data_IF_791403761832
#
_entry.id   IF_791403761832
#
_cell.length_a   1.000
_cell.length_b   1.000
_cell.length_c   1.000
_cell.angle_alpha   90.00
_cell.angle_beta   90.00
_cell.angle_gamma   90.00
#
_symmetry.space_group_name_H-M   'P 1'
#
loop_
_entity.id
_entity.type
_entity.pdbx_description
1 polymer ?
#
# COMPACT_ATOMS: atom_id res chain seq x y z
N UNK A 1 -26.88 -34.17 5.40
CA UNK A 1 -25.52 -34.32 5.53
C UNK A 1 -25.30 -33.35 4.40
N UNK A 2 -24.35 -32.51 5.29
CA UNK A 2 -24.08 -31.13 4.82
C UNK A 2 -22.78 -31.99 3.83
N UNK A 3 -22.77 -31.49 2.23
CA UNK A 3 -21.30 -32.30 1.48
C UNK A 3 -20.63 -31.26 1.60
N UNK A 4 -19.85 -31.75 2.10
CA UNK A 4 -18.44 -30.98 1.93
C UNK A 4 -17.87 -30.53 0.53
N UNK A 5 -17.18 -29.38 0.12
CA UNK A 5 -16.28 -29.66 -0.74
C UNK A 5 -15.23 -30.63 -0.66
N UNK A 6 -14.83 -31.20 -2.03
CA UNK A 6 -13.75 -32.10 -2.03
C UNK A 6 -12.34 -31.74 -1.48
N UNK A 7 -11.74 -32.74 -0.89
CA UNK A 7 -10.50 -32.18 0.25
C UNK A 7 -10.61 -30.85 0.95
N UNK A 8 -11.83 -30.91 1.75
CA UNK A 8 -12.13 -30.22 2.62
C UNK A 8 -11.87 -30.90 4.32
N UNK A 9 -12.32 -31.66 4.41
CA UNK A 9 -12.09 -32.73 5.63
C UNK A 9 -10.46 -32.93 5.72
N UNK A 10 -9.96 -33.37 4.55
CA UNK A 10 -8.52 -33.72 4.55
C UNK A 10 -7.57 -32.17 4.59
N UNK A 11 -8.03 -31.46 4.13
CA UNK A 11 -6.58 -29.81 4.74
C UNK A 11 -7.16 -29.72 6.10
N UNK A 12 -8.19 -30.14 6.62
CA UNK A 12 -8.39 -30.02 7.96
C UNK A 12 -7.83 -30.63 9.08
N UNK A 13 -7.73 -31.84 8.68
CA UNK A 13 -6.56 -33.17 9.44
C UNK A 13 -5.78 -32.51 9.07
N UNK A 14 -4.90 -32.91 7.94
CA UNK A 14 -3.55 -32.11 7.89
C UNK A 14 -2.99 -30.90 8.17
N UNK A 15 -3.86 -29.75 8.98
CA UNK A 15 -3.45 -28.93 9.36
C UNK A 15 -3.62 -29.12 11.25
N UNK A 16 -4.46 -29.78 11.24
CA UNK A 16 -3.64 -30.61 12.82
C UNK A 16 -2.43 -31.21 13.27
N UNK A 17 -2.12 -31.93 11.85
CA UNK A 17 -1.20 -32.96 11.71
C UNK A 17 -0.09 -32.08 11.89
N UNK A 18 0.43 -30.92 11.00
CA UNK A 18 0.75 -29.84 10.76
C UNK A 18 1.50 -29.15 12.11
N UNK A 19 0.40 -28.41 13.07
CA UNK A 19 0.81 -27.80 13.71
C UNK A 19 0.54 -28.65 14.96
N UNK A 20 0.41 -29.75 15.43
CA UNK A 20 0.73 -30.59 16.62
C UNK A 20 1.86 -31.42 16.69
N UNK A 21 2.34 -32.24 15.12
CA UNK A 21 2.91 -33.06 15.23
C UNK A 21 4.48 -32.36 14.51
N UNK A 22 4.33 -31.63 12.82
CA UNK A 22 5.05 -31.56 12.58
C UNK A 22 5.99 -30.34 12.54
N UNK A 23 5.50 -29.14 13.04
CA UNK A 23 6.38 -28.02 13.45
C UNK A 23 6.58 -28.20 14.70
N UNK A 24 6.07 -29.03 15.74
CA UNK A 24 6.56 -28.97 17.51
C UNK A 24 8.27 -30.01 16.95
N UNK A 25 8.58 -30.89 16.06
CA UNK A 25 9.60 -31.42 15.56
C UNK A 25 10.78 -30.73 15.23
N UNK A 26 10.59 -29.24 14.45
CA UNK A 26 11.29 -28.48 13.92
C UNK A 26 11.20 -26.73 15.23
N UNK A 27 11.17 -26.90 16.77
CA UNK A 27 10.94 -26.48 18.13
C UNK A 27 10.06 -25.46 18.11
N UNK A 28 9.13 -25.45 16.96
CA UNK A 28 7.82 -24.88 16.79
C UNK A 28 6.65 -25.16 18.06
N UNK A 29 6.20 -23.68 19.07
CA UNK A 29 5.45 -24.44 19.93
C UNK A 29 4.04 -24.30 19.41
N UNK A 30 3.49 -25.72 19.71
CA UNK A 30 2.12 -25.83 19.50
C UNK A 30 0.95 -24.80 20.37
N UNK A 31 0.17 -24.10 19.64
CA UNK A 31 -1.06 -22.72 19.92
C UNK A 31 -1.92 -23.22 19.47
N UNK A 32 -3.01 -23.12 20.31
CA UNK A 32 -4.38 -23.36 19.57
C UNK A 32 -5.32 -22.35 19.01
N UNK A 33 -5.09 -21.33 19.85
CA UNK A 33 -5.25 -20.29 19.20
C UNK A 33 -4.81 -20.27 17.37
N UNK A 34 -3.46 -20.35 17.23
CA UNK A 34 -2.88 -20.83 15.48
C UNK A 34 -3.80 -21.48 15.00
N UNK A 35 -3.90 -22.63 15.32
CA UNK A 35 -4.57 -24.01 14.69
C UNK A 35 -6.19 -23.68 14.65
N UNK A 36 -6.85 -23.06 15.41
CA UNK A 36 -8.27 -22.39 15.18
C UNK A 36 -8.38 -21.45 13.82
N UNK A 37 -7.63 -20.48 14.20
CA UNK A 37 -6.90 -19.77 13.03
C UNK A 37 -7.27 -20.39 11.51
N UNK A 38 -6.17 -21.23 11.19
CA UNK A 38 -6.25 -21.84 10.19
C UNK A 38 -7.34 -22.69 9.93
N UNK A 39 -8.64 -23.26 10.85
CA UNK A 39 -9.07 -23.51 10.77
C UNK A 39 -10.45 -22.58 10.08
N UNK A 40 -10.77 -21.70 10.86
CA UNK A 40 -11.31 -20.57 10.43
C UNK A 40 -10.69 -20.26 8.99
N UNK A 41 -9.56 -19.68 8.72
CA UNK A 41 -9.27 -19.63 7.02
C UNK A 41 -9.54 -20.81 5.84
N UNK A 42 -9.56 -21.92 6.14
CA UNK A 42 -9.82 -22.83 5.18
C UNK A 42 -11.60 -23.05 5.66
N UNK A 43 -12.32 -22.96 6.08
CA UNK A 43 -13.94 -22.83 6.17
C UNK A 43 -14.35 -21.37 5.21
N UNK A 44 -13.03 -20.55 5.25
CA UNK A 44 -13.42 -19.10 4.86
C UNK A 44 -13.25 -19.18 3.51
N UNK A 45 -12.33 -20.16 2.91
CA UNK A 45 -11.75 -20.18 2.10
C UNK A 45 -12.41 -21.28 0.91
N UNK A 46 -13.36 -22.52 1.58
CA UNK A 46 -14.39 -23.49 1.19
C UNK A 46 -15.36 -22.93 1.00
N UNK A 47 -16.12 -21.97 1.25
CA UNK A 47 -17.49 -21.63 1.48
C UNK A 47 -17.22 -20.47 0.47
N UNK A 48 -16.02 -20.03 0.59
CA UNK A 48 -16.41 -18.62 -0.43
C UNK A 48 -16.72 -17.61 0.15
N UNK A 49 -16.48 -17.07 1.42
CA UNK A 49 -16.99 -16.02 1.92
C UNK A 49 -15.82 -14.91 2.42
N UNK A 50 -16.02 -14.19 3.29
CA UNK A 50 -15.39 -13.20 3.77
C UNK A 50 -15.21 -13.24 5.12
N UNK A 51 -13.97 -13.25 5.71
CA UNK A 51 -14.02 -13.39 7.30
C UNK A 51 -13.32 -12.24 7.83
N UNK A 52 -13.36 -11.73 8.67
CA UNK A 52 -12.76 -10.76 10.18
C UNK A 52 -12.36 -11.82 11.12
N UNK A 53 -10.86 -12.01 10.87
CA UNK A 53 -9.98 -12.62 11.68
C UNK A 53 -9.59 -12.03 12.80
N UNK A 54 -9.94 -11.32 13.83
CA UNK A 54 -9.16 -10.96 15.41
C UNK A 54 -7.92 -12.09 15.96
N UNK A 55 -6.97 -11.92 15.92
CA UNK A 55 -6.15 -12.68 16.75
C UNK A 55 -4.93 -11.88 17.27
N UNK A 56 -5.26 -11.75 18.59
CA UNK A 56 -3.72 -11.17 19.20
C UNK A 56 -2.51 -11.50 18.94
N UNK A 57 -1.69 -10.66 19.28
CA UNK A 57 -0.16 -10.75 19.24
C UNK A 57 0.28 -12.21 19.57
N UNK A 58 1.14 -12.45 18.98
CA UNK A 58 2.07 -14.43 19.18
C UNK A 58 1.32 -15.26 19.01
N UNK A 59 -0.06 -15.10 18.60
CA UNK A 59 -0.99 -16.11 17.96
C UNK A 59 -0.51 -16.66 16.59
N UNK A 60 0.69 -16.14 15.95
CA UNK A 60 1.30 -16.79 14.97
C UNK A 60 0.39 -16.86 13.52
N UNK A 61 -0.85 -15.46 13.45
CA UNK A 61 -1.57 -14.99 12.21
C UNK A 61 -0.88 -15.99 11.14
N UNK A 62 0.42 -15.44 10.68
CA UNK A 62 1.13 -15.28 9.53
C UNK A 62 1.19 -16.45 9.07
N UNK A 63 1.36 -18.22 9.80
CA UNK A 63 1.71 -18.81 9.64
C UNK A 63 0.79 -19.28 9.42
N UNK A 64 -0.39 -19.28 10.37
CA UNK A 64 -1.86 -20.42 10.23
C UNK A 64 -2.27 -19.80 9.19
N UNK A 65 -2.43 -18.58 8.72
CA UNK A 65 -3.23 -18.21 7.11
C UNK A 65 -2.38 -18.48 6.17
N UNK A 66 -0.92 -18.83 6.18
CA UNK A 66 -0.22 -19.67 5.10
C UNK A 66 -0.40 -20.95 5.16
N UNK A 67 -0.33 -21.82 6.19
CA UNK A 67 -0.55 -22.85 6.10
C UNK A 67 -1.92 -23.70 5.33
N UNK A 68 -2.76 -22.57 5.84
CA UNK A 68 -4.63 -22.66 5.34
C UNK A 68 -4.75 -22.60 3.41
N UNK A 69 -4.13 -21.09 3.72
CA UNK A 69 -4.10 -21.01 2.31
C UNK A 69 -3.11 -22.50 1.41
N UNK A 70 -2.02 -22.75 1.49
CA UNK A 70 -1.40 -23.17 1.01
C UNK A 70 -1.94 -25.05 1.02
N UNK A 71 -2.80 -25.38 1.87
CA UNK A 71 -3.33 -26.45 1.65
C UNK A 71 -4.72 -26.28 1.03
N UNK A 72 -5.49 -25.19 1.02
CA UNK A 72 -6.62 -25.51 0.13
C UNK A 72 -6.31 -25.41 -1.23
N UNK A 73 -5.37 -24.85 -1.80
CA UNK A 73 -4.59 -24.51 -2.76
C UNK A 73 -4.43 -25.99 -3.41
N UNK A 74 -3.59 -26.92 -2.62
CA UNK A 74 -3.19 -28.16 -2.89
C UNK A 74 -4.10 -29.01 -3.68
N UNK A 75 -5.45 -29.09 -3.16
CA UNK A 75 -6.58 -29.56 -3.31
C UNK A 75 -7.32 -29.09 -5.05
N UNK A 76 -6.71 -28.27 -4.99
CA UNK A 76 -7.67 -27.54 -6.49
C UNK A 76 -6.89 -27.77 -7.75
N UNK A 77 -7.40 -28.32 -8.49
CA UNK A 77 -7.26 -29.10 -9.92
C UNK A 77 -5.91 -28.12 -10.47
N UNK A 78 -4.97 -28.31 -10.77
CA UNK A 78 -3.90 -27.55 -11.35
C UNK A 78 -4.57 -26.57 -12.79
N UNK A 79 -5.35 -26.71 -13.29
CA UNK A 79 -5.94 -25.72 -14.57
C UNK A 79 -6.67 -25.08 -13.80
N UNK A 80 -7.26 -24.86 -12.86
CA UNK A 80 -7.53 -23.95 -11.76
C UNK A 80 -6.61 -23.36 -10.57
N UNK A 81 -5.49 -24.00 -10.61
CA UNK A 81 -4.50 -23.09 -9.56
C UNK A 81 -4.19 -21.71 -9.91
N UNK A 82 -4.65 -20.26 -9.78
CA UNK A 82 -4.51 -19.17 -9.69
C UNK A 82 -3.29 -18.47 -8.43
N UNK A 83 -3.29 -17.77 -8.07
CA UNK A 83 -1.98 -17.60 -7.11
C UNK A 83 -3.09 -17.21 -6.01
N UNK A 84 -2.62 -16.80 -4.85
CA UNK A 84 -2.87 -16.52 -3.31
C UNK A 84 -2.39 -14.73 -3.14
N UNK A 85 -3.23 -13.70 -3.22
CA UNK A 85 -2.33 -12.65 -2.66
C UNK A 85 -2.96 -12.77 -1.22
N UNK A 86 -1.32 -11.78 -0.88
CA UNK A 86 -1.17 -11.51 0.32
C UNK A 86 -1.25 -10.24 0.33
N UNK A 87 -1.73 -9.35 1.21
CA UNK A 87 -1.42 -7.91 1.32
C UNK A 87 -1.27 -7.61 2.51
N UNK A 88 -0.44 -6.77 3.02
CA UNK A 88 0.15 -6.16 4.26
C UNK A 88 0.30 -4.55 4.38
N UNK A 89 0.20 -4.27 5.51
CA UNK A 89 0.60 -2.72 5.45
C UNK A 89 2.44 -2.36 6.27
N UNK A 90 3.13 -3.54 6.23
CA UNK A 90 4.96 -3.10 6.41
C UNK A 90 5.61 -3.72 4.69
N UNK A 91 6.56 -3.48 4.81
CA UNK A 91 7.74 -3.87 3.86
C UNK A 91 8.12 -4.96 4.92
N UNK A 92 8.40 -4.51 5.76
CA UNK A 92 9.51 -5.61 6.48
C UNK A 92 8.46 -6.85 6.83
N UNK A 93 7.41 -6.73 6.94
CA UNK A 93 6.03 -8.12 6.88
C UNK A 93 6.42 -8.50 5.43
N UNK A 94 5.78 -8.09 4.64
CA UNK A 94 6.41 -8.84 2.72
C UNK A 94 7.75 -8.89 2.68
N UNK A 95 8.98 -8.37 3.46
CA UNK A 95 9.97 -9.43 3.16
C UNK A 95 10.42 -10.73 3.97
N UNK A 96 9.74 -10.64 5.10
CA UNK A 96 9.66 -11.39 6.13
C UNK A 96 8.92 -12.86 5.77
N UNK A 97 8.33 -12.49 4.91
CA UNK A 97 6.79 -13.87 4.20
C UNK A 97 7.58 -13.83 3.28
N UNK A 98 8.35 -13.19 2.67
CA UNK A 98 9.07 -14.14 1.10
C UNK A 98 10.52 -14.74 1.86
N UNK A 99 11.30 -14.37 2.61
CA UNK A 99 12.76 -14.47 2.66
C UNK A 99 12.67 -15.56 4.33
N UNK A 100 11.64 -15.37 4.90
CA UNK A 100 11.88 -16.34 6.31
C UNK A 100 10.71 -17.13 5.95
N UNK A 101 9.30 -17.01 6.54
CA UNK A 101 8.08 -17.75 6.55
C UNK A 101 8.18 -18.46 5.79
N UNK A 102 8.00 -18.64 3.95
CA UNK A 102 8.38 -19.14 3.11
C UNK A 102 8.84 -20.17 2.66
N UNK A 103 9.91 -19.66 2.40
CA UNK A 103 10.89 -20.99 2.13
C UNK A 103 10.84 -21.68 3.75
N UNK A 104 10.77 -21.44 5.06
CA UNK A 104 10.95 -22.48 5.64
C UNK A 104 9.95 -23.33 5.96
N UNK A 105 9.00 -23.07 5.43
CA UNK A 105 7.22 -23.75 5.66
C UNK A 105 7.50 -24.49 4.23
N UNK A 106 8.29 -24.12 3.55
CA UNK A 106 8.31 -25.26 2.00
C UNK A 106 9.52 -26.16 2.55
N UNK A 107 10.05 -25.52 2.85
CA UNK A 107 11.46 -27.14 3.23
C UNK A 107 10.96 -27.69 4.30
N UNK A 108 9.82 -27.66 5.08
CA UNK A 108 9.36 -28.28 6.39
C UNK A 108 8.64 -29.33 5.68
N UNK A 109 7.22 -28.75 4.50
CA UNK A 109 6.24 -29.51 3.98
C UNK A 109 7.03 -30.03 2.71
N UNK A 110 7.99 -29.90 2.18
CA UNK A 110 8.93 -30.92 0.94
C UNK A 110 9.51 -31.94 2.01
N UNK A 111 10.26 -32.15 3.29
CA UNK A 111 10.40 -33.27 3.99
C UNK A 111 9.66 -33.90 4.42
N UNK A 112 8.38 -33.74 4.73
CA UNK A 112 7.47 -34.34 5.32
C UNK A 112 6.58 -34.57 4.21
N UNK A 113 7.20 -34.67 2.86
CA UNK A 113 6.08 -35.09 2.00
C UNK A 113 4.74 -34.63 1.72
N UNK A 114 4.65 -33.67 2.37
CA UNK A 114 3.24 -32.83 1.92
C UNK A 114 2.80 -32.50 0.52
N UNK A 115 3.83 -31.92 0.15
CA UNK A 115 4.18 -31.17 -0.84
C UNK A 115 5.25 -31.68 -1.84
N UNK A 116 5.15 -31.13 -3.50
CA UNK A 116 6.19 -32.06 -4.26
C UNK A 116 7.22 -30.94 -4.93
N UNK A 117 6.24 -30.12 -5.30
CA UNK A 117 7.55 -28.89 -5.25
C UNK A 117 8.11 -27.17 -4.65
N UNK A 118 8.53 -26.78 -4.80
CA UNK A 118 8.92 -25.35 -3.15
C UNK A 118 7.58 -24.55 -3.66
N UNK A 119 7.37 -23.42 -2.86
CA UNK A 119 6.32 -22.86 -2.78
C UNK A 119 6.58 -21.69 -3.27
N UNK A 120 6.02 -20.92 -4.75
CA UNK A 120 6.55 -20.16 -5.19
C UNK A 120 5.93 -18.89 -5.03
N UNK A 121 7.05 -17.70 -4.01
CA UNK A 121 6.28 -16.00 -3.92
C UNK A 121 6.82 -15.33 -4.91
N UNK A 122 5.87 -13.80 -5.05
CA UNK A 122 6.64 -12.99 -5.82
C UNK A 122 6.14 -11.39 -5.07
N UNK A 123 6.82 -10.67 -4.57
CA UNK A 123 6.59 -8.78 -3.92
C UNK A 123 5.96 -8.35 -5.60
N UNK A 124 5.33 -7.71 -5.44
CA UNK A 124 4.57 -7.04 -6.45
C UNK A 124 4.74 -5.30 -5.72
N UNK A 125 5.28 -4.94 -6.34
CA UNK A 125 5.70 -3.55 -5.95
C UNK A 125 5.59 -2.63 -6.91
N UNK A 126 5.42 -1.45 -6.92
CA UNK A 126 5.36 0.22 -7.93
C UNK A 126 6.88 0.44 -8.66
N UNK A 127 6.40 0.15 -9.62
CA UNK A 127 7.42 0.27 -10.96
C UNK A 127 9.09 1.41 -10.44
N UNK A 128 8.59 2.14 -9.35
CA UNK A 128 9.35 3.45 -8.82
C UNK A 128 10.24 2.84 -7.91
N UNK A 129 10.15 1.38 -7.62
CA UNK A 129 11.02 0.92 -6.59
C UNK A 129 11.81 0.31 -7.47
N UNK A 130 11.97 0.22 -8.43
CA UNK A 130 13.06 -1.14 -8.99
C UNK A 130 14.06 -0.21 -10.16
N UNK A 131 15.17 -0.48 -10.33
CA UNK A 131 16.41 0.16 -11.13
C UNK A 131 15.89 -0.34 -12.28
N UNK A 132 16.35 0.59 -13.58
CA UNK A 132 15.97 0.48 -14.63
C UNK A 132 17.58 0.69 -15.01
N UNK A 133 17.82 -0.44 -15.68
CA UNK A 133 19.01 -0.60 -15.84
C UNK A 133 19.77 1.16 -17.02
N UNK A 134 18.57 1.36 -17.94
CA UNK A 134 19.52 2.34 -19.01
C UNK A 134 19.54 3.42 -17.74
N UNK A 135 18.85 3.84 -17.19
CA UNK A 135 18.98 5.05 -16.40
C UNK A 135 19.80 4.86 -15.96
N UNK A 136 20.19 3.85 -15.08
CA UNK A 136 21.65 3.36 -14.13
C UNK A 136 22.75 3.71 -14.98
N UNK A 137 22.67 2.90 -15.90
CA UNK A 137 23.92 3.27 -17.00
C UNK A 137 24.01 4.74 -16.85
N UNK A 138 22.93 5.63 -17.77
CA UNK A 138 22.84 7.00 -18.11
C UNK A 138 23.69 7.67 -16.78
N UNK A 139 23.04 7.32 -15.39
CA UNK A 139 23.21 8.06 -14.16
C UNK A 139 24.70 7.93 -13.94
N UNK A 140 25.19 6.84 -14.09
CA UNK A 140 26.45 6.13 -13.71
C UNK A 140 27.61 7.55 -14.08
N UNK A 141 27.75 7.25 -15.89
CA UNK A 141 28.34 8.08 -16.67
C UNK A 141 28.65 9.11 -16.00
N UNK A 142 27.34 9.92 -15.42
CA UNK A 142 27.23 11.16 -14.96
C UNK A 142 27.98 11.88 -13.13
N UNK A 143 28.09 10.60 -12.68
CA UNK A 143 28.80 10.71 -11.67
C UNK A 143 30.20 10.19 -11.95
N UNK A 144 30.28 9.83 -12.53
CA UNK A 144 32.63 9.20 -12.60
C UNK A 144 33.14 10.51 -12.13
N UNK A 145 32.85 11.68 -12.42
CA UNK A 145 33.12 12.99 -12.31
C UNK A 145 33.23 13.66 -10.81
N UNK A 146 32.33 13.36 -9.93
CA UNK A 146 32.69 13.30 -8.69
C UNK A 146 31.74 12.73 -7.62
N UNK A 147 32.19 12.35 -6.41
CA UNK A 147 32.04 11.96 -5.07
C UNK A 147 31.57 10.58 -4.92
N UNK A 148 33.09 9.74 -4.43
CA UNK A 148 33.18 8.29 -3.75
C UNK A 148 32.28 7.84 -3.47
N UNK A 149 31.20 8.25 -2.24
CA UNK A 149 29.96 7.68 -1.70
C UNK A 149 28.99 7.15 -2.66
N UNK A 150 28.56 8.02 -3.65
CA UNK A 150 27.80 7.95 -4.91
C UNK A 150 27.81 7.12 -5.56
N UNK A 151 29.25 6.74 -6.13
CA UNK A 151 29.63 5.57 -7.08
C UNK A 151 29.50 4.26 -6.31
N UNK A 152 29.36 4.24 -5.13
CA UNK A 152 29.04 2.72 -4.14
C UNK A 152 27.77 2.40 -3.94
N UNK A 153 26.94 3.52 -4.25
CA UNK A 153 25.60 2.96 -3.96
C UNK A 153 24.91 2.77 -5.49
N UNK A 154 25.58 3.77 -6.54
CA UNK A 154 25.13 2.77 -7.79
C UNK A 154 25.46 1.66 -8.26
N UNK A 155 26.67 1.35 -7.83
CA UNK A 155 27.48 -0.09 -8.01
C UNK A 155 27.37 -0.91 -7.31
N UNK A 156 26.28 -0.85 -5.97
CA UNK A 156 25.16 -1.89 -5.75
C UNK A 156 24.39 -1.69 -6.20
N UNK A 157 23.51 -1.07 -7.04
CA UNK A 157 22.44 -1.11 -7.84
C UNK A 157 22.69 -1.27 -9.12
N UNK A 158 23.62 -2.15 -9.44
CA UNK A 158 23.81 -2.95 -10.67
C UNK A 158 23.58 -4.33 -10.44
N UNK A 159 23.61 -4.74 -9.11
CA UNK A 159 23.05 -6.13 -9.15
C UNK A 159 22.18 -6.16 -8.11
N UNK A 160 21.32 -5.43 -7.68
CA UNK A 160 20.03 -5.28 -7.21
C UNK A 160 19.22 -4.96 -7.26
N UNK A 161 18.09 -5.17 -8.05
CA UNK A 161 16.75 -4.81 -8.84
C UNK A 161 16.28 -3.76 -7.91
N UNK A 162 15.69 -4.82 -6.79
CA UNK A 162 14.62 -4.01 -6.01
C UNK A 162 15.78 -2.69 -4.82
N UNK A 163 15.40 -1.03 -5.04
CA UNK A 163 15.39 -0.30 -4.59
C UNK A 163 15.58 -0.20 -3.09
N UNK A 164 14.78 -1.34 -2.76
CA UNK A 164 14.52 -1.24 -0.85
C UNK A 164 15.17 -1.89 0.10
N UNK A 165 16.16 -2.36 -0.64
CA UNK A 165 17.88 -3.11 -0.52
C UNK A 165 18.72 -2.30 -0.89
N UNK A 166 18.59 -1.32 -0.99
CA UNK A 166 19.72 -0.63 -1.04
C UNK A 166 19.48 0.98 0.07
N UNK A 167 19.94 0.45 1.31
CA UNK A 167 19.72 2.02 1.82
C UNK A 167 20.07 3.39 1.79
N UNK A 168 21.37 2.72 1.23
CA UNK A 168 22.39 4.00 0.73
C UNK A 168 22.10 4.89 -0.59
N UNK A 169 21.19 4.43 -1.16
CA UNK A 169 20.98 4.83 -2.19
C UNK A 169 20.20 6.51 -1.97
N UNK A 170 20.20 7.64 -2.15
CA UNK A 170 19.65 9.05 -2.06
C UNK A 170 18.38 8.57 -2.77
N UNK A 171 17.05 9.59 -1.74
CA UNK A 171 15.77 10.18 -2.97
C UNK A 171 16.61 10.72 -4.06
N UNK A 172 17.36 11.53 -4.09
CA UNK A 172 17.55 11.54 -5.59
C UNK A 172 18.02 10.74 -6.79
N UNK A 173 18.66 10.32 -6.12
CA UNK A 173 19.38 9.12 -7.24
C UNK A 173 18.22 7.91 -7.51
N UNK A 174 17.40 7.40 -6.83
CA UNK A 174 16.50 6.41 -6.54
C UNK A 174 15.14 7.22 -8.23
N UNK A 175 15.12 8.22 -7.44
CA UNK A 175 13.79 8.99 -8.92
C UNK A 175 14.89 9.32 -10.35
N UNK A 176 16.07 9.01 -9.90
CA UNK A 176 16.66 9.08 -11.62
C UNK A 176 16.78 8.13 -12.12
N UNK A 177 17.19 6.96 -11.32
CA UNK A 177 17.21 5.22 -11.80
C UNK A 177 15.93 4.14 -11.80
N UNK A 178 14.91 4.68 -11.28
CA UNK A 178 13.93 4.15 -11.39
C UNK A 178 13.23 3.88 -12.70
N UNK A 179 12.69 2.63 -12.65
CA UNK A 179 11.83 2.44 -13.87
C UNK A 179 10.68 3.36 -14.27
N UNK A 180 10.76 4.08 -15.41
CA UNK A 180 9.46 4.71 -15.54
C UNK A 180 8.24 4.13 -15.60
N UNK A 181 7.13 5.26 -15.49
CA UNK A 181 5.52 4.51 -15.69
C UNK A 181 5.42 4.15 -17.39
N UNK A 182 6.13 4.34 -18.32
CA UNK A 182 6.09 4.48 -19.56
C UNK A 182 7.78 4.12 -20.08
N UNK A 183 7.82 2.54 -20.69
CA UNK A 183 8.91 2.37 -20.92
C UNK A 183 9.04 2.87 -21.97
N UNK A 184 10.25 3.36 -22.90
CA UNK A 184 10.42 3.40 -24.79
C UNK A 184 10.30 2.04 -25.15
N UNK A 185 9.56 2.40 -26.39
CA UNK A 185 9.54 1.33 -27.59
C UNK A 185 10.97 0.57 -28.00
N UNK A 186 11.95 2.04 -27.84
CA UNK A 186 13.15 1.95 -28.62
C UNK A 186 14.39 1.60 -27.66
N UNK A 187 14.24 1.22 -26.63
CA UNK A 187 15.02 1.00 -25.50
C UNK A 187 16.08 -0.46 -25.77
N UNK A 188 17.06 0.12 -25.76
CA UNK A 188 18.33 -0.18 -26.17
C UNK A 188 18.76 -2.03 -25.22
N UNK A 189 18.24 -1.59 -24.03
CA UNK A 189 18.65 -3.02 -22.90
C UNK A 189 16.99 -3.83 -23.13
N UNK A 190 15.90 -3.65 -23.83
CA UNK A 190 14.87 -4.11 -23.57
C UNK A 190 15.03 -5.76 -24.09
N UNK A 191 16.05 -6.50 -24.03
CA UNK A 191 15.94 -7.79 -24.51
C UNK A 191 16.45 -8.07 -23.28
N UNK A 192 17.74 -7.53 -21.92
CA UNK A 192 18.08 -7.45 -21.56
C UNK A 192 17.93 -7.24 -20.06
N UNK A 193 17.09 -6.75 -19.90
CA UNK A 193 16.15 -5.85 -19.06
C UNK A 193 15.96 -6.51 -17.75
N UNK A 194 16.77 -6.25 -16.79
CA UNK A 194 16.51 -7.17 -15.73
C UNK A 194 15.04 -6.83 -15.04
N UNK A 195 14.02 -6.10 -15.05
CA UNK A 195 12.87 -5.92 -14.69
C UNK A 195 12.10 -6.43 -15.50
N UNK A 196 12.47 -6.27 -16.71
CA UNK A 196 11.42 -7.15 -17.69
C UNK A 196 11.79 -8.36 -17.76
N UNK A 197 12.82 -9.77 -17.06
CA UNK A 197 13.32 -10.65 -16.65
C UNK A 197 12.41 -10.89 -15.25
N UNK A 198 12.55 -10.00 -14.18
CA UNK A 198 12.22 -10.47 -13.20
C UNK A 198 9.96 -10.55 -13.23
N UNK A 199 10.12 -9.83 -14.28
CA UNK A 199 8.44 -9.82 -14.53
C UNK A 199 7.77 -10.95 -15.65
N UNK A 200 8.99 -11.60 -15.79
CA UNK A 200 9.01 -12.80 -17.09
C UNK A 200 8.75 -14.05 -15.94
N UNK A 201 10.40 -14.23 -14.92
CA UNK A 201 10.54 -15.56 -14.24
C UNK A 201 9.17 -15.94 -13.40
N UNK A 202 8.77 -14.64 -12.88
CA UNK A 202 7.15 -14.63 -11.84
C UNK A 202 5.66 -14.83 -12.37
N UNK A 203 5.71 -15.63 -13.53
CA UNK A 203 4.64 -15.65 -14.51
C UNK A 203 3.65 -16.47 -13.77
N UNK A 204 3.95 -17.76 -13.03
CA UNK A 204 2.78 -18.25 -12.26
C UNK A 204 3.29 -18.49 -10.64
N UNK A 205 3.87 -17.28 -10.02
CA UNK A 205 3.82 -17.76 -8.84
C UNK A 205 2.81 -18.43 -7.91
N UNK A 206 2.72 -19.14 -6.99
CA UNK A 206 1.34 -19.94 -5.96
C UNK A 206 1.04 -18.60 -5.32
N UNK A 207 1.88 -17.26 -4.39
CA UNK A 207 1.38 -16.52 -4.12
C UNK A 207 2.04 -14.91 -4.59
N UNK A 208 1.69 -14.08 -4.45
CA UNK A 208 1.47 -12.75 -4.82
C UNK A 208 1.56 -12.37 -3.41
N UNK A 209 2.73 -11.61 -2.83
CA UNK A 209 2.70 -10.39 -1.71
C UNK A 209 2.86 -9.09 -1.90
N UNK A 210 2.15 -8.33 -1.96
CA UNK A 210 1.96 -6.42 -1.75
C UNK A 210 1.55 -5.96 -0.73
N UNK A 211 1.73 -4.80 -0.59
CA UNK A 211 0.85 -3.73 0.54
C UNK A 211 -0.28 -3.03 -0.13
N UNK A 212 -0.93 -2.30 0.82
CA UNK A 212 -2.62 -1.91 1.15
C UNK A 212 -2.68 -0.85 -0.39
N UNK A 213 -1.66 -0.13 -0.52
CA UNK A 213 -1.54 0.85 -1.59
C UNK A 213 -1.61 0.05 -2.94
N UNK A 214 -0.90 -1.11 -3.16
CA UNK A 214 -0.77 -1.56 -4.28
C UNK A 214 -2.08 -2.56 -4.86
N UNK A 215 -2.60 -3.34 -3.84
CA UNK A 215 -3.58 -3.67 -3.83
C UNK A 215 -5.54 -2.98 -4.48
N UNK A 216 -4.98 -1.70 -3.57
CA UNK A 216 -5.86 -0.55 -3.87
C UNK A 216 -6.03 0.04 -5.52
N UNK A 217 -4.54 -0.03 -5.54
CA UNK A 217 -4.41 0.96 -6.77
C UNK A 217 -4.86 -0.26 -8.63
N UNK A 218 -4.39 -1.92 -7.73
CA UNK A 218 -5.36 -2.85 -8.66
C UNK A 218 -6.49 -2.93 -8.33
N UNK A 219 -7.09 -2.57 -7.66
CA UNK A 219 -8.95 -2.78 -7.41
C UNK A 219 -8.99 -1.05 -8.20
N UNK A 220 -8.49 -0.10 -8.28
CA UNK A 220 -8.63 0.97 -8.75
C UNK A 220 -8.78 1.01 -10.49
N UNK A 221 -7.47 -0.11 -10.63
CA UNK A 221 -7.38 -0.19 -12.43
C UNK A 221 -8.17 -1.01 -12.70
N UNK A 222 -9.00 -2.00 -12.30
CA UNK A 222 -10.24 -2.64 -12.49
C UNK A 222 -11.43 -1.97 -12.43
N UNK A 223 -11.85 -1.49 -11.54
CA UNK A 223 -13.09 -0.48 -12.03
C UNK A 223 -12.74 0.54 -13.12
N UNK A 224 -11.07 0.91 -13.40
CA UNK A 224 -11.43 1.78 -14.71
C UNK A 224 -11.28 0.75 -16.16
N UNK A 225 -11.26 -0.43 -16.08
CA UNK A 225 -10.81 -1.25 -17.16
C UNK A 225 -9.68 -0.95 -17.51
N UNK A 226 -8.40 -0.78 -16.81
CA UNK A 226 -7.32 -0.49 -16.76
C UNK A 226 -6.55 -2.17 -17.02
N UNK A 227 -5.22 -2.28 -17.49
CA UNK A 227 -4.68 -3.21 -17.07
C UNK A 227 -4.26 -3.84 -15.90
N UNK A 228 -4.44 -5.25 -15.45
CA UNK A 228 -4.44 -5.21 -13.73
C UNK A 228 -2.74 -5.22 -13.23
N UNK A 229 -2.75 -4.21 -12.16
CA UNK A 229 -1.23 -4.69 -11.61
C UNK A 229 -1.05 -6.00 -11.18
N UNK A 230 -1.92 -6.44 -10.01
CA UNK A 230 -1.83 -8.00 -10.23
C UNK A 230 -2.23 -9.08 -10.99
N UNK A 231 -1.82 -10.25 -11.07
CA UNK A 231 -2.76 -11.24 -11.89
C UNK A 231 -4.01 -11.47 -10.92
N UNK A 232 -4.67 -12.15 -12.18
CA UNK A 232 -5.77 -13.08 -11.52
C UNK A 232 -5.39 -13.86 -10.45
N UNK A 233 -6.21 -13.66 -9.08
CA UNK A 233 -6.01 -14.39 -8.23
C UNK A 233 -7.61 -15.46 -7.79
N UNK A 234 -6.90 -16.26 -6.57
CA UNK A 234 -7.64 -16.85 -5.83
C UNK A 234 -8.64 -16.66 -5.21
N UNK A 235 -8.01 -16.44 -4.02
CA UNK A 235 -8.29 -15.95 -2.97
C UNK A 235 -7.14 -14.37 -2.71
N UNK A 236 -7.93 -13.84 -1.14
CA UNK A 236 -7.43 -12.39 -0.93
C UNK A 236 -6.80 -12.56 1.11
N UNK A 237 -5.84 -12.34 0.93
CA UNK A 237 -5.89 -11.89 2.66
C UNK A 237 -5.27 -10.98 2.67
N UNK A 238 -5.85 -10.52 3.71
CA UNK A 238 -5.47 -8.41 3.97
C UNK A 238 -4.98 -8.78 5.52
N UNK A 239 -3.63 -8.60 5.36
CA UNK A 239 -3.10 -8.73 6.80
C UNK A 239 -2.71 -7.34 7.63
N UNK A 240 -3.18 -7.06 8.79
CA UNK A 240 -3.42 -5.77 9.60
C UNK A 240 -4.54 -5.23 8.99
N UNK A 241 -5.33 -5.73 8.47
CA UNK A 241 -6.67 -5.04 7.83
C UNK A 241 -7.28 -3.83 8.34
N UNK A 242 -6.92 -3.37 9.99
CA UNK A 242 -6.93 -2.41 10.81
C UNK A 242 -6.64 -1.54 9.40
N UNK A 243 -5.47 -1.09 9.22
CA UNK A 243 -5.33 -0.14 8.14
C UNK A 243 -5.40 -0.10 6.71
N UNK A 244 -6.11 -0.63 6.62
CA UNK A 244 -7.00 -0.75 4.79
C UNK A 244 -7.64 0.69 4.83
N UNK A 245 -8.72 0.53 6.18
CA UNK A 245 -9.33 1.93 5.80
C UNK A 245 -8.27 3.34 5.92
N UNK A 246 -7.42 3.47 6.56
CA UNK A 246 -6.50 4.39 6.28
C UNK A 246 -5.46 4.29 4.84
N UNK A 247 -5.20 3.87 4.37
CA UNK A 247 -4.30 3.53 3.16
C UNK A 247 -5.55 3.83 2.24
N UNK A 248 -6.44 3.37 1.99
CA UNK A 248 -7.79 3.71 1.23
C UNK A 248 -8.16 5.09 1.01
N UNK A 249 -7.94 5.84 2.42
CA UNK A 249 -8.38 6.94 2.47
C UNK A 249 -7.26 7.85 2.01
N UNK A 250 -5.94 7.66 2.29
CA UNK A 250 -4.86 8.25 1.77
C UNK A 250 -4.77 8.02 0.14
N UNK A 251 -5.10 7.11 -0.34
CA UNK A 251 -5.34 6.81 -1.96
C UNK A 251 -6.22 7.54 -2.51
N UNK A 252 -7.32 7.65 -2.44
CA UNK A 252 -8.71 8.51 -2.59
C UNK A 252 -8.62 9.97 -2.11
N UNK A 253 -7.78 10.62 -1.00
CA UNK A 253 -7.34 11.81 -1.23
C UNK A 253 -6.98 12.60 -2.70
N UNK A 254 -7.80 13.23 -2.92
CA UNK A 254 -6.56 14.31 -4.21
C UNK A 254 -6.39 15.35 -3.72
N UNK A 255 -4.60 15.57 -3.94
CA UNK A 255 -3.75 16.35 -3.67
C UNK A 255 -2.93 17.16 -4.41
N UNK A 256 -2.91 18.58 -4.39
CA UNK A 256 -2.46 19.80 -5.21
C UNK A 256 -0.90 20.25 -3.70
N UNK A 257 0.36 19.70 -3.99
CA UNK A 257 1.10 20.43 -3.31
C UNK A 257 1.72 21.48 -4.10
N UNK A 258 2.49 22.31 -3.23
CA UNK A 258 3.86 23.13 -3.85
C UNK A 258 4.39 23.05 -4.85
N UNK A 259 4.85 21.63 -4.68
CA UNK A 259 6.02 20.80 -5.10
C UNK A 259 5.54 20.29 -7.18
N UNK A 260 4.19 19.88 -6.79
CA UNK A 260 3.21 19.79 -7.69
C UNK A 260 2.66 20.61 -8.95
N UNK A 261 2.55 21.81 -8.18
CA UNK A 261 2.68 23.03 -9.00
C UNK A 261 3.97 23.50 -9.25
N UNK A 262 4.88 23.69 -8.78
CA UNK A 262 6.58 24.05 -9.19
C UNK A 262 7.06 22.79 -10.34
N UNK A 263 6.56 21.51 -10.34
CA UNK A 263 6.91 20.89 -11.05
C UNK A 263 5.94 21.01 -12.73
N UNK A 264 4.71 21.16 -12.63
CA UNK A 264 4.00 21.85 -13.52
C UNK A 264 4.20 22.98 -14.21
N UNK A 265 5.15 23.81 -13.40
CA UNK A 265 5.68 25.08 -13.84
C UNK A 265 7.05 24.95 -14.39
N UNK A 266 7.41 24.10 -14.25
CA UNK A 266 8.88 23.49 -14.78
C UNK A 266 8.75 23.16 -16.27
N UNK A 267 7.45 22.45 -16.18
CA UNK A 267 7.21 21.44 -17.80
C UNK A 267 6.74 22.50 -18.56
N UNK A 268 5.78 23.63 -18.16
CA UNK A 268 5.50 24.43 -18.80
C UNK A 268 6.66 25.38 -19.55
N UNK A 269 7.60 25.63 -18.79
CA UNK A 269 9.19 26.07 -18.73
C UNK A 269 9.57 25.46 -20.57
N UNK A 270 9.94 23.91 -20.00
CA UNK A 270 10.44 23.17 -20.59
C UNK A 270 9.65 23.14 -22.11
N UNK A 271 8.41 23.43 -21.96
CA UNK A 271 7.37 23.63 -23.53
C UNK A 271 7.96 24.58 -24.20
N UNK A 272 8.54 26.24 -23.61
CA UNK A 272 8.37 27.24 -24.30
C UNK A 272 7.41 28.43 -23.72
N UNK A 273 6.81 27.84 -22.68
CA UNK A 273 5.42 28.81 -22.16
C UNK A 273 6.30 29.87 -20.31
N UNK A 274 7.50 30.38 -21.14
CA UNK A 274 7.98 30.81 -19.73
C UNK A 274 7.44 31.87 -19.39
N UNK A 275 7.07 32.59 -20.02
CA UNK A 275 6.19 33.89 -19.36
C UNK A 275 4.80 33.34 -18.54
N UNK A 276 3.90 32.19 -19.39
CA UNK A 276 2.61 31.97 -18.38
C UNK A 276 2.90 30.90 -17.14
N UNK A 277 4.36 30.24 -17.25
CA UNK A 277 4.54 29.72 -15.65
C UNK A 277 4.74 30.46 -14.73
N UNK A 278 5.96 31.39 -15.41
CA UNK A 278 5.70 32.71 -14.52
C UNK A 278 4.84 33.35 -13.58
N UNK A 279 3.88 33.44 -14.68
CA UNK A 279 2.71 34.20 -14.24
C UNK A 279 1.90 32.98 -13.06
N UNK A 280 1.72 32.11 -13.50
CA UNK A 280 1.06 31.10 -12.71
C UNK A 280 1.59 30.56 -11.31
N UNK A 281 3.30 30.78 -11.45
CA UNK A 281 3.79 30.88 -10.05
C UNK A 281 3.10 31.74 -9.23
N UNK A 282 3.16 33.43 -9.62
CA UNK A 282 2.70 34.27 -8.71
C UNK A 282 1.53 33.90 -8.95
N UNK A 283 0.13 33.57 -8.89
CA UNK A 283 -1.25 33.63 -8.72
C UNK A 283 -1.30 32.49 -7.79
N UNK A 284 -0.09 31.26 -8.01
CA UNK A 284 -0.69 30.07 -7.27
C UNK A 284 0.17 30.74 -5.60
N UNK A 285 1.49 31.33 -5.49
CA UNK A 285 2.05 31.84 -4.13
C UNK A 285 0.86 32.73 -3.57
N UNK A 286 0.30 33.89 -4.13
CA UNK A 286 -1.13 34.51 -3.87
C UNK A 286 -2.24 33.35 -3.18
N UNK A 287 -2.59 32.67 -3.71
CA UNK A 287 -3.60 31.63 -3.49
C UNK A 287 -2.79 30.90 -2.00
N UNK A 288 -0.88 30.54 -1.58
CA UNK A 288 -0.66 29.99 -0.95
C UNK A 288 -0.87 31.01 0.53
N UNK A 289 -0.19 32.11 0.08
CA UNK A 289 -0.43 33.19 1.09
C UNK A 289 -1.75 33.28 1.77
N UNK A 290 -3.05 33.55 0.97
CA UNK A 290 -4.30 33.74 0.99
C UNK A 290 -4.29 32.12 2.60
N UNK A 291 -3.81 31.17 2.17
CA UNK A 291 -4.10 30.07 3.32
C UNK A 291 -3.28 29.79 4.42
N UNK A 292 -2.32 30.75 4.15
CA UNK A 292 -1.42 30.76 5.52
C UNK A 292 -1.84 31.08 6.98
N UNK A 293 -1.67 29.97 8.03
CA UNK A 293 -3.11 30.47 8.90
C UNK A 293 -1.72 31.25 9.75
N UNK A 294 -2.61 32.37 10.51
CA UNK A 294 -1.97 33.57 11.26
C UNK A 294 -1.42 33.05 12.68
N UNK A 295 -1.17 31.83 13.06
CA UNK A 295 -0.50 31.67 14.22
C UNK A 295 0.62 31.15 13.54
N UNK A 296 1.66 30.72 14.92
CA UNK A 296 3.24 30.11 14.65
C UNK A 296 2.91 28.73 14.37
N UNK A 297 3.80 28.51 12.96
CA UNK A 297 3.87 27.27 12.66
C UNK A 297 4.50 26.23 13.42
N UNK A 298 3.41 25.18 14.06
CA UNK A 298 4.66 24.02 14.68
C UNK A 298 6.23 23.51 13.27
N UNK A 299 6.99 23.26 14.06
CA UNK A 299 8.07 22.35 13.28
C UNK A 299 7.76 20.66 13.31
N UNK A 300 6.25 20.63 12.88
CA UNK A 300 5.64 19.08 12.40
C UNK A 300 4.65 19.55 11.57
N UNK A 301 4.02 18.29 10.62
CA UNK A 301 2.68 18.45 9.20
C UNK A 301 1.60 18.86 10.44
N UNK A 302 0.83 19.51 10.22
CA UNK A 302 -0.45 19.64 10.37
C UNK A 302 -1.24 19.58 9.62
N UNK A 303 -2.33 19.45 10.00
CA UNK A 303 -3.23 19.62 8.90
C UNK A 303 -4.99 20.25 9.48
N UNK A 304 -5.39 20.96 8.72
CA UNK A 304 -6.54 21.95 9.51
C UNK A 304 -7.75 21.97 8.51
N UNK A 305 -9.18 22.50 8.96
CA UNK A 305 -10.06 22.32 7.89
C UNK A 305 -10.16 23.65 6.82
N UNK A 306 -10.58 22.98 5.65
CA UNK A 306 -10.66 24.40 4.89
C UNK A 306 -11.20 24.95 5.25
N UNK A 307 -11.44 26.90 4.80
CA UNK A 307 -12.94 27.80 4.89
C UNK A 307 -12.93 28.21 3.83
N UNK A 308 -13.76 28.55 2.82
CA UNK A 308 -13.75 29.36 1.77
C UNK A 308 -14.34 30.73 2.62
N UNK A 309 -13.05 31.79 2.55
CA UNK A 309 -13.11 33.22 2.36
C UNK A 309 -13.50 34.09 1.66
N UNK A 310 -13.82 35.20 1.14
CA UNK A 310 -14.04 36.03 -0.18
C UNK A 310 -12.27 35.78 -0.86
N UNK A 311 -11.62 36.09 0.09
CA UNK A 311 -10.20 36.09 -0.67
C UNK A 311 -9.53 35.24 -1.03
N UNK A 312 -9.92 34.05 -0.33
CA UNK A 312 -9.59 32.28 -0.48
C UNK A 312 -10.49 32.43 -2.23
N UNK A 313 -11.67 32.49 -2.01
CA UNK A 313 -12.81 32.18 -3.00
C UNK A 313 -12.17 32.88 -4.64
N UNK A 314 -11.53 34.42 -4.48
CA UNK A 314 -10.83 35.09 -5.46
C UNK A 314 -9.58 34.95 -5.92
N UNK A 315 -8.89 34.36 -4.95
CA UNK A 315 -7.54 33.88 -5.67
C UNK A 315 -7.34 32.14 -5.85
N UNK A 316 -8.17 31.91 -5.76
CA UNK A 316 -8.60 30.21 -6.22
C UNK A 316 -9.22 30.39 -7.78
N UNK A 317 -10.34 31.21 -7.81
CA UNK A 317 -10.48 31.55 -9.13
C UNK A 317 -9.55 32.30 -9.59
N UNK A 318 -8.77 32.93 -9.63
CA UNK A 318 -7.73 33.54 -10.38
C UNK A 318 -7.47 32.00 -10.65
N UNK A 319 -6.35 31.46 -10.24
CA UNK A 319 -5.34 30.48 -10.41
C UNK A 319 -6.50 29.48 -11.45
N UNK A 320 -7.86 29.46 -11.09
CA UNK A 320 -8.29 28.31 -12.44
C UNK A 320 -8.56 29.21 -13.43
N UNK A 321 -8.75 30.36 -13.67
CA UNK A 321 -8.75 31.40 -14.78
C UNK A 321 -7.27 31.30 -15.73
N UNK A 322 -6.63 31.41 -14.79
CA UNK A 322 -4.95 31.06 -15.32
C UNK A 322 -4.72 29.45 -15.72
N UNK A 323 -5.42 28.97 -14.83
CA UNK A 323 -5.25 27.43 -15.93
C UNK A 323 -5.59 26.97 -17.14
N UNK A 324 -7.07 27.62 -17.43
CA UNK A 324 -8.00 27.39 -18.34
C UNK A 324 -7.61 27.85 -19.65
N UNK A 325 -7.11 29.39 -19.43
CA UNK A 325 -6.12 30.24 -20.67
C UNK A 325 -5.31 29.47 -20.43
N UNK A 326 -3.90 29.17 -19.86
CA UNK A 326 -2.55 28.41 -20.47
C UNK A 326 -3.00 27.07 -21.26
N UNK A 327 -4.32 26.45 -20.43
CA UNK A 327 -4.73 24.76 -21.61
C UNK A 327 -5.62 25.23 -22.73
N UNK A 328 -5.76 26.57 -23.13
CA UNK A 328 -6.57 26.94 -24.24
C UNK A 328 -5.36 27.39 -25.33
N UNK A 329 -3.87 27.45 -25.10
CA UNK A 329 -2.83 27.77 -25.78
C UNK A 329 -2.66 27.37 -26.92
N UNK A 330 -2.54 27.62 -28.20
CA UNK A 330 -2.03 26.92 -29.13
C UNK A 330 -0.70 26.28 -29.09
N UNK A 331 -0.75 25.20 -29.33
CA UNK A 331 0.37 24.21 -29.93
C UNK A 331 0.90 23.83 -27.92
N UNK A 332 -0.25 23.93 -27.28
CA UNK A 332 -0.12 23.62 -25.70
C UNK A 332 -0.06 21.54 -26.02
N UNK A 333 0.95 21.16 -24.97
CA UNK A 333 1.13 19.25 -25.41
C UNK A 333 0.01 18.98 -24.79
N UNK A 334 -0.84 17.76 -25.09
CA UNK A 334 -1.84 16.98 -24.33
C UNK A 334 -1.16 16.70 -23.20
N UNK A 335 -0.07 16.08 -22.97
CA UNK A 335 0.28 15.97 -21.55
C UNK A 335 0.31 17.00 -20.31
N UNK A 336 0.13 17.97 -21.12
CA UNK A 336 -0.03 19.40 -19.94
C UNK A 336 -1.15 19.73 -19.88
N UNK A 337 -1.81 19.77 -20.95
CA UNK A 337 -3.19 20.42 -21.29
C UNK A 337 -4.35 19.53 -19.87
N UNK A 338 -3.98 17.67 -19.92
CA UNK A 338 -4.39 17.06 -18.93
C UNK A 338 -4.15 17.56 -17.68
N UNK A 339 -2.56 17.67 -17.39
CA UNK A 339 -2.31 17.98 -15.95
C UNK A 339 -3.00 19.11 -15.29
N UNK A 340 -2.89 20.54 -16.31
CA UNK A 340 -3.75 21.75 -16.33
C UNK A 340 -4.98 21.11 -15.81
N UNK A 341 -5.99 20.68 -16.41
CA UNK A 341 -7.04 20.05 -15.97
C UNK A 341 -7.68 19.55 -14.69
N UNK A 342 -6.37 18.30 -14.55
CA UNK A 342 -6.68 18.07 -13.58
C UNK A 342 -6.07 18.57 -12.47
N UNK A 343 -5.07 19.85 -12.00
CA UNK A 343 -5.04 21.11 -11.10
C UNK A 343 -6.43 22.14 -11.47
N UNK A 344 -6.42 21.87 -12.25
CA UNK A 344 -8.05 22.82 -12.35
C UNK A 344 -9.20 21.92 -11.60
N UNK A 345 -9.37 21.13 -11.93
CA UNK A 345 -10.48 20.01 -11.46
C UNK A 345 -10.44 19.90 -10.11
N UNK A 346 -9.15 19.39 -9.43
CA UNK A 346 -8.88 19.85 -7.67
C UNK A 346 -8.97 21.17 -7.66
N UNK A 347 -8.51 22.26 -7.99
CA UNK A 347 -9.16 23.61 -7.18
C UNK A 347 -10.48 23.69 -7.23
N UNK A 348 -11.71 23.47 -8.25
CA UNK A 348 -12.93 23.82 -8.39
C UNK A 348 -13.09 23.04 -7.18
N UNK A 349 -13.27 21.86 -6.66
CA UNK A 349 -13.81 21.61 -5.56
C UNK A 349 -13.74 21.91 -4.30
N UNK A 350 -12.30 23.25 -3.79
CA UNK A 350 -12.83 23.80 -3.09
C UNK A 350 -13.23 25.52 -3.15
N UNK A 351 -14.44 25.50 -4.32
CA UNK A 351 -14.92 26.37 -4.49
C UNK A 351 -16.42 25.54 -4.08
N UNK A 352 -16.64 24.90 -4.31
CA UNK A 352 -17.69 24.20 -4.50
C UNK A 352 -18.46 23.37 -2.98
N UNK A 353 -18.98 23.38 -2.31
CA UNK A 353 -19.93 22.68 -1.44
C UNK A 353 -20.26 21.11 -2.07
N UNK A 354 -18.91 20.13 -1.88
CA UNK A 354 -19.35 18.89 -2.38
C UNK A 354 -19.36 17.96 -1.33
N UNK A 355 -20.59 17.72 -0.89
CA UNK A 355 -21.13 16.34 0.87
C UNK A 355 -20.34 15.44 0.31
N UNK A 356 -19.41 15.10 -0.38
CA UNK A 356 -18.74 13.74 -0.81
C UNK A 356 -16.94 13.82 -0.38
N UNK A 357 -16.80 15.19 0.15
CA UNK A 357 -15.73 15.46 0.32
C UNK A 357 -15.47 16.20 1.40
N UNK A 358 -13.96 15.65 1.92
CA UNK A 358 -13.57 16.34 3.11
C UNK A 358 -12.51 17.30 2.76
N UNK A 359 -12.61 18.79 2.23
CA UNK A 359 -11.63 19.69 2.34
C UNK A 359 -10.86 20.29 3.62
N UNK A 360 -9.45 19.94 3.31
CA UNK A 360 -8.43 20.49 4.48
C UNK A 360 -7.05 21.16 3.72
N UNK A 361 -6.52 21.85 4.64
CA UNK A 361 -4.99 21.94 4.31
C UNK A 361 -4.03 21.41 4.95
N UNK A 362 -2.46 20.61 4.54
CA UNK A 362 -1.95 20.13 5.56
C UNK A 362 -0.39 21.28 4.93
N UNK A 363 0.42 21.27 6.12
CA UNK A 363 1.41 22.18 5.95
C UNK A 363 2.65 21.28 6.48
N UNK A 364 3.71 20.92 5.72
CA UNK A 364 4.67 20.29 6.12
C UNK A 364 5.41 20.86 7.38
N UNK A 365 6.11 20.62 7.96
CA UNK A 365 7.12 21.09 8.86
C UNK A 365 8.21 22.32 8.29
N UNK A 366 8.46 22.21 6.83
CA UNK A 366 8.72 23.18 6.44
C UNK A 366 7.52 24.49 5.76
N UNK A 367 6.55 24.28 6.42
CA UNK A 367 5.66 25.25 6.40
C UNK A 367 5.20 24.99 4.49
N UNK A 368 5.40 24.05 4.09
CA UNK A 368 4.63 23.77 2.32
C UNK A 368 3.06 23.60 2.60
N UNK A 369 3.16 24.02 1.65
CA UNK A 369 0.93 24.14 1.42
C UNK A 369 0.87 22.79 0.66
N UNK A 370 -0.70 21.95 0.96
CA UNK A 370 -0.77 20.90 0.15
C UNK A 370 -2.34 21.32 0.31
N UNK A 371 -3.53 21.40 -0.35
CA UNK A 371 -4.49 20.99 -0.96
C UNK A 371 -5.53 19.64 -1.12
N UNK A 372 -5.83 19.23 0.18
CA UNK A 372 -6.32 17.83 0.20
C UNK A 372 -7.66 18.24 -0.21
N UNK A 373 -8.10 17.09 -0.29
CA UNK A 373 -9.89 16.99 -0.55
C UNK A 373 -9.85 15.04 -0.72
N UNK A 374 -9.83 14.91 0.42
CA UNK A 374 -10.44 13.52 1.12
C UNK A 374 -11.81 12.76 0.66
N UNK A 375 -12.29 11.83 0.27
CA UNK A 375 -13.33 11.17 0.09
C UNK A 375 -13.49 10.83 1.73
N UNK A 376 -15.29 11.53 2.02
CA UNK A 376 -16.28 10.67 2.92
C UNK A 376 -16.49 9.46 2.45
N UNK A 377 -16.37 9.12 1.49
CA UNK A 377 -17.18 7.17 1.01
C UNK A 377 -16.46 6.27 0.92
N UNK A 378 -14.95 6.77 1.74
CA UNK A 378 -14.09 5.25 1.50
C UNK A 378 -14.60 3.98 1.96
N UNK A 379 -15.62 3.88 2.98
CA UNK A 379 -16.38 2.27 3.41
C UNK A 379 -16.80 1.80 1.47
N UNK A 380 -17.66 2.77 1.11
CA UNK A 380 -18.53 2.41 -0.33
C UNK A 380 -17.25 2.23 -1.52
N UNK A 381 -16.40 2.85 -1.10
CA UNK A 381 -15.02 2.74 -2.39
C UNK A 381 -14.72 1.54 -2.32
N UNK A 382 -14.24 0.97 -1.13
CA UNK A 382 -13.47 -0.41 -0.84
C UNK A 382 -14.55 -1.39 -1.02
N UNK A 383 -16.13 -1.17 -0.77
CA UNK A 383 -17.30 -2.46 -0.96
C UNK A 383 -16.80 -2.33 -2.88
N UNK A 384 -17.06 -1.66 -3.49
CA UNK A 384 -17.33 -1.57 -4.80
C UNK A 384 -15.76 -1.87 -5.60
N UNK A 385 -14.83 -1.41 -4.46
CA UNK A 385 -13.03 -1.79 -5.46
C UNK A 385 -12.97 -3.77 -5.04
N UNK A 386 -13.37 -4.06 -3.86
CA UNK A 386 -12.79 -4.72 -3.07
C UNK A 386 -13.77 -6.32 -3.04
N UNK A 387 -15.05 -5.89 -2.15
CA UNK A 387 -16.06 -6.63 -1.70
C UNK A 387 -16.70 -7.44 -2.75
N UNK A 388 -17.09 -6.35 -4.12
CA UNK A 388 -17.60 -7.05 -4.69
C UNK A 388 -16.98 -8.27 -5.85
N UNK A 389 -16.29 -9.24 -5.70
CA UNK A 389 -15.21 -9.88 -6.11
C UNK A 389 -16.02 -10.99 -5.47
N UNK A 390 -15.98 -11.97 -5.76
CA UNK A 390 -15.79 -13.42 -5.91
C UNK A 390 -15.26 -14.11 -5.01
N UNK A 391 -13.85 -13.76 -4.76
CA UNK A 391 -12.94 -14.46 -4.57
C UNK A 391 -12.57 -14.31 -2.59
N UNK A 392 -12.69 -15.25 -2.40
CA UNK A 392 -12.68 -15.70 -0.86
C UNK A 392 -11.98 -14.77 0.20
N UNK A 393 -12.31 -14.26 1.47
CA UNK A 393 -11.22 -13.30 1.20
C UNK A 393 -10.63 -12.63 2.89
N UNK A 394 -10.28 -12.98 3.80
CA UNK A 394 -9.52 -13.10 4.99
C UNK A 394 -8.72 -12.04 5.66
N UNK A 395 -9.63 -11.09 6.25
CA UNK A 395 -9.33 -9.86 6.89
C UNK A 395 -8.53 -10.13 8.48
N UNK A 396 -7.23 -10.58 8.52
CA UNK A 396 -6.36 -10.45 9.87
C UNK A 396 -5.72 -9.17 10.54
N UNK A 397 -6.37 -9.00 12.08
CA UNK A 397 -5.34 -8.53 12.47
C UNK A 397 -4.82 -8.53 14.11
N UNK A 398 -4.21 -7.94 14.92
CA UNK A 398 -4.18 -7.99 16.45
C UNK A 398 -5.41 -7.14 16.81
N UNK A 399 -6.41 -6.42 16.34
CA UNK A 399 -7.06 -5.29 16.73
C UNK A 399 -8.09 -5.12 15.46
N UNK A 400 -9.19 -5.97 15.74
CA UNK A 400 -10.27 -5.56 14.66
C UNK A 400 -11.76 -5.05 15.46
N UNK A 401 -12.00 -5.50 16.51
CA UNK A 401 -12.96 -5.25 17.48
C UNK A 401 -12.87 -3.91 18.56
N UNK A 402 -13.73 -3.11 18.26
CA UNK A 402 -13.70 -2.73 19.33
C UNK A 402 -15.09 -2.50 20.56
N UNK A 403 -14.48 -2.76 21.55
CA UNK A 403 -15.51 -3.20 23.00
C UNK A 403 -16.06 -4.61 22.40
N UNK A 404 -15.04 -5.55 21.97
CA UNK A 404 -15.42 -6.97 21.87
C UNK A 404 -16.54 -7.18 20.52
N UNK A 405 -16.73 -5.77 20.05
CA UNK A 405 -17.34 -6.16 18.82
C UNK A 405 -16.65 -5.43 17.04
N UNK A 406 -17.20 -6.10 16.21
CA UNK A 406 -16.64 -6.06 14.66
C UNK A 406 -17.55 -5.35 14.12
N UNK A 407 -18.47 -4.14 14.66
CA UNK A 407 -19.29 -3.36 14.01
C UNK A 407 -18.75 -2.51 13.42
N UNK A 408 -18.15 -0.88 14.12
CA UNK A 408 -17.08 -0.57 14.08
C UNK A 408 -15.90 -0.47 12.61
N UNK A 409 -15.30 -1.91 12.98
CA UNK A 409 -14.61 -2.33 11.53
C UNK A 409 -15.16 -2.88 10.18
N UNK A 410 -16.27 -3.08 10.47
CA UNK A 410 -17.59 -3.64 9.77
C UNK A 410 -17.62 -2.28 8.49
N UNK A 411 -18.14 -1.63 9.63
CA UNK A 411 -18.42 -0.04 9.03
C UNK A 411 -17.15 0.98 8.09
N UNK A 412 -16.20 0.79 9.01
CA UNK A 412 -14.42 0.94 8.06
C UNK A 412 -14.65 0.62 6.73
N UNK A 413 -14.78 -1.09 6.91
CA UNK A 413 -14.12 -1.59 5.84
C UNK A 413 -15.53 -1.49 4.57
N UNK A 414 -16.52 -1.06 5.16
CA UNK A 414 -17.79 -1.46 3.96
C UNK A 414 -18.64 -2.27 4.18
N UNK A 415 -18.26 -3.20 4.75
CA UNK A 415 -18.89 -4.66 4.92
C UNK A 415 -19.78 -4.62 6.04
N UNK A 416 -20.78 -3.34 6.37
CA UNK A 416 -22.04 -3.29 7.01
C UNK A 416 -23.00 -4.23 6.75
N UNK A 417 -23.17 -4.14 5.50
CA UNK A 417 -24.51 -4.80 4.55
C UNK A 417 -23.88 -6.00 3.97
N UNK A 418 -22.51 -6.97 4.29
CA UNK A 418 -22.07 -7.69 3.34
C UNK A 418 -22.59 -8.93 3.88
N UNK A 419 -23.18 -10.10 3.07
CA UNK A 419 -23.37 -11.03 4.35
C UNK A 419 -23.45 -12.51 2.95
N UNK A 420 -22.74 -13.41 2.76
CA UNK A 420 -21.78 -14.00 4.45
C UNK A 420 -21.08 -13.17 4.84
N UNK A 421 -21.19 -12.91 6.42
CA UNK A 421 -19.26 -12.15 6.68
C UNK A 421 -19.15 -13.56 8.02
N UNK A 422 -17.95 -13.96 8.07
CA UNK A 422 -17.34 -14.56 9.41
C UNK A 422 -17.10 -13.77 10.06
N UNK A 423 -16.90 -14.31 11.20
CA UNK A 423 -16.84 -13.80 12.79
C UNK A 423 -15.38 -14.34 13.29
N UNK A 424 -13.80 -14.20 13.18
CA UNK A 424 -13.67 -14.75 14.37
C UNK A 424 -12.66 -14.38 15.20
N UNK A 425 -12.05 -14.99 16.82
CA UNK A 425 -11.55 -14.34 17.50
C UNK A 425 -10.53 -14.87 18.35
N UNK A 426 -9.74 -14.39 18.64
CA UNK A 426 -8.84 -15.52 19.41
C UNK A 426 -7.87 -14.48 20.11
N UNK A 427 -7.54 -15.21 20.93
CA UNK A 427 -6.97 -14.23 22.40
C UNK A 427 -5.46 -14.05 22.14
N UNK A 428 -4.76 -13.19 22.41
CA UNK A 428 -3.23 -13.39 22.75
C UNK A 428 -2.87 -14.66 23.77
N UNK A 429 -2.00 -15.46 23.14
CA UNK A 429 -1.74 -16.90 24.40
C UNK A 429 -0.67 -16.34 25.25
N UNK A 430 -0.14 -14.87 25.90
CA UNK A 430 0.45 -14.14 26.54
C UNK A 430 -0.32 -13.48 27.81
N UNK A 431 -0.52 -14.09 28.69
CA UNK A 431 -0.45 -13.97 29.96
C UNK A 431 -0.21 -12.03 30.39
N UNK A 432 -0.99 -10.88 29.93
CA UNK A 432 -0.74 -9.41 30.22
C UNK A 432 -0.24 -9.37 31.41
N UNK A 433 -1.20 -10.14 32.39
CA UNK A 433 -1.76 -9.98 33.53
C UNK A 433 -0.12 -9.98 35.12
N UNK A 434 0.36 -11.01 34.00
CA UNK A 434 1.37 -11.65 34.70
C UNK A 434 2.77 -11.11 34.26
N UNK A 435 3.00 -10.91 32.81
CA UNK A 435 4.53 -10.82 31.64
C UNK A 435 4.20 -8.96 31.60
N UNK A 436 3.00 -8.50 31.93
CA UNK A 436 2.95 -6.94 31.67
C UNK A 436 3.15 -5.90 32.88
N UNK A 437 3.82 -4.59 32.91
CA UNK A 437 4.20 -3.91 34.31
C UNK A 437 3.92 -2.62 33.65
N UNK A 438 2.58 -2.24 33.98
CA UNK A 438 2.17 -0.32 33.44
C UNK A 438 2.63 0.46 34.97
N UNK A 439 3.92 1.08 34.48
CA UNK A 439 3.93 1.92 35.29
C UNK A 439 3.29 3.42 35.15
N UNK A 440 2.69 3.68 36.03
CA UNK A 440 1.87 5.18 35.99
C UNK A 440 3.19 6.04 36.98
N UNK A 441 3.57 7.22 36.40
CA UNK A 441 4.69 8.16 37.20
C UNK A 441 3.70 8.94 37.39
N UNK A 442 3.97 9.21 38.93
CA UNK A 442 3.04 10.57 39.81
C UNK A 442 2.98 11.78 38.86
N UNK A 443 2.15 12.29 38.44
CA UNK A 443 2.49 13.70 38.12
C UNK A 443 3.80 14.73 38.57
N UNK A 444 4.13 14.85 38.02
CA UNK A 444 5.89 15.79 38.58
C UNK A 444 5.32 17.42 37.33
N UNK A 445 5.41 17.93 38.36
CA UNK A 445 5.28 19.08 37.56
C UNK A 445 6.23 19.95 36.23
N UNK A 446 5.65 20.00 35.54
CA UNK A 446 5.93 19.93 34.09
C UNK A 446 7.42 20.65 34.41
N UNK A 447 7.98 21.41 35.08
CA UNK A 447 9.60 22.35 34.63
C UNK A 447 10.59 21.86 35.04
N UNK A 448 10.78 20.45 34.35
CA UNK A 448 11.57 19.28 34.51
C UNK A 448 11.70 18.43 33.99
N UNK A 449 10.94 18.35 33.03
CA UNK A 449 11.17 17.37 31.68
C UNK A 449 11.92 17.49 30.56
N UNK A 450 13.43 18.11 30.93
CA UNK A 450 14.39 17.48 29.67
C UNK A 450 15.04 16.25 29.44
N UNK A 451 13.95 15.68 28.67
CA UNK A 451 14.76 14.34 28.05
C UNK A 451 16.30 14.13 27.72
N UNK A 452 16.96 13.26 28.47
CA UNK A 452 18.26 13.12 27.96
C UNK A 452 18.43 12.87 26.10
N UNK A 453 19.08 13.46 24.95
CA UNK A 453 18.99 13.45 24.20
C UNK A 453 20.22 12.26 24.23
N UNK A 454 20.37 11.24 23.75
CA UNK A 454 21.66 10.63 23.48
C UNK A 454 21.00 10.16 21.75
#
# INVERSE_FOLDING_TARGET
>A
MQTYPTGYTESHRMAEKIFREILPRHSMAVREEQIALCHEVLDTLYNKEISLCEAGVGTGKTLAYLVGCILWQMNRPERMKLPIVISTSSVALQDAILTEYLPDLSAILLDEGIITAPITAVVRKGKERFVCDARLAERASLVQLSRKRQKNSLHIAENILDMDHIPELSRYDRCRICVPQSCPRDCFLRLDCRYQQYLRDFRKPDIQICNHNYLLANASHRLEERPLLLRQYQALVVDEAHKLPDAARQMYTETLSAKDMDDLCSLLQQAHFKGLSKRLRTVFLTLSISCTPSFAMPKRKISIPFSLTPFRQAAIADCINLLQYIGSQPDMPHYLQYRLAETESLLRLFLLDVPTRILYLEFSADGQLTFCAASNRVPQLLRSALWNTREPTILTSGTLTAAGDFDHTKQLLGLAAYAPLRHFRAESPFNYRKKCLLYIPAPVSYTHLTLPTT
#
